data_IF_777590369444
#
_entry.id   IF_777590369444
#
_cell.length_a   1.000
_cell.length_b   1.000
_cell.length_c   1.000
_cell.angle_alpha   90.00
_cell.angle_beta   90.00
_cell.angle_gamma   90.00
#
_symmetry.space_group_name_H-M   'P 1'
#
loop_
_entity.id
_entity.type
_entity.pdbx_description
1 polymer ?
#
# COMPACT_ATOMS: atom_id res chain seq x y z
N UNK A 1 43.45 -8.46 28.09
CA UNK A 1 42.95 -7.26 27.41
C UNK A 1 42.52 -7.49 26.79
N UNK A 2 41.41 -6.55 27.01
CA UNK A 2 39.88 -6.51 25.92
C UNK A 2 39.75 -5.07 25.97
N UNK A 3 39.38 -4.93 24.48
CA UNK A 3 38.80 -3.56 24.22
C UNK A 3 37.61 -2.76 24.64
N UNK A 4 38.25 -1.74 25.54
CA UNK A 4 37.12 -0.85 25.27
C UNK A 4 36.73 -0.17 24.71
N UNK A 5 35.12 -0.26 24.72
CA UNK A 5 34.31 0.65 23.71
C UNK A 5 33.23 1.28 24.23
N UNK A 6 33.85 2.17 25.02
CA UNK A 6 33.05 3.52 25.89
C UNK A 6 33.51 4.87 25.40
N UNK A 7 34.53 4.94 24.14
CA UNK A 7 34.72 6.45 23.89
C UNK A 7 34.32 6.57 22.73
N UNK A 8 32.95 6.14 22.17
CA UNK A 8 32.52 6.47 20.61
C UNK A 8 31.25 6.88 20.47
N UNK A 9 30.70 7.20 21.90
CA UNK A 9 29.09 7.34 22.11
C UNK A 9 29.02 8.82 22.37
N UNK A 10 30.17 9.64 22.26
CA UNK A 10 29.59 11.56 22.45
C UNK A 10 29.45 12.16 21.00
N UNK A 11 30.24 11.54 19.83
CA UNK A 11 29.90 12.21 18.94
C UNK A 11 28.73 11.95 17.79
N UNK A 12 28.36 10.74 17.60
CA UNK A 12 27.15 10.62 17.25
C UNK A 12 25.57 11.01 18.22
N UNK A 13 25.18 11.45 19.21
CA UNK A 13 24.14 11.98 19.90
C UNK A 13 23.90 13.68 19.38
N UNK A 14 25.53 14.18 19.61
CA UNK A 14 25.03 15.43 18.82
C UNK A 14 24.97 15.97 17.30
N UNK A 15 24.93 15.61 16.63
CA UNK A 15 24.58 15.37 15.63
C UNK A 15 23.16 15.29 14.81
N UNK A 16 22.17 14.08 15.70
CA UNK A 16 21.15 14.00 15.31
C UNK A 16 20.09 15.11 16.83
N UNK A 17 20.47 15.57 17.24
CA UNK A 17 19.79 16.48 18.17
C UNK A 17 19.27 17.71 18.06
N UNK A 18 19.61 18.37 16.86
CA UNK A 18 19.87 19.73 16.43
C UNK A 18 18.36 20.35 15.70
N UNK A 19 17.57 19.66 15.27
CA UNK A 19 16.23 19.78 14.35
C UNK A 19 15.39 19.06 13.80
N UNK A 20 15.30 17.89 15.08
CA UNK A 20 14.19 16.83 15.05
C UNK A 20 13.12 17.52 16.32
N UNK A 21 11.97 18.12 16.28
CA UNK A 21 10.96 17.72 16.81
C UNK A 21 9.99 16.67 17.04
N UNK A 22 9.93 16.10 17.95
CA UNK A 22 9.22 14.19 17.69
C UNK A 22 8.21 14.62 17.38
N UNK A 23 7.50 15.62 17.10
CA UNK A 23 5.80 15.88 16.91
C UNK A 23 6.20 16.44 14.93
N UNK A 24 7.40 16.57 14.69
CA UNK A 24 7.94 16.82 12.77
C UNK A 24 7.91 15.65 12.31
N UNK A 25 8.18 14.14 13.08
CA UNK A 25 8.57 13.08 12.82
C UNK A 25 7.04 12.81 11.83
N UNK A 26 6.77 13.16 10.59
CA UNK A 26 5.96 11.81 9.79
C UNK A 26 6.65 10.83 8.96
N UNK A 27 6.19 9.60 9.99
CA UNK A 27 6.63 8.32 9.48
C UNK A 27 6.27 8.52 8.39
N UNK A 28 6.67 8.34 7.11
CA UNK A 28 6.36 8.56 5.68
C UNK A 28 5.76 6.82 5.57
N UNK A 29 4.84 6.60 6.43
CA UNK A 29 4.15 5.12 5.53
C UNK A 29 2.62 5.07 6.21
N UNK A 30 2.01 5.55 4.74
CA UNK A 30 0.55 5.29 4.84
C UNK A 30 -0.06 4.40 5.66
N UNK A 31 -0.73 4.26 6.62
CA UNK A 31 -1.27 3.28 7.30
C UNK A 31 -2.00 2.35 6.49
N UNK A 32 -2.42 2.73 5.65
CA UNK A 32 -3.33 1.86 4.28
C UNK A 32 -2.50 1.03 4.00
N UNK A 33 -1.17 1.49 3.50
CA UNK A 33 -0.20 0.85 2.39
C UNK A 33 0.08 0.08 3.61
N UNK A 34 0.60 -0.17 4.23
CA UNK A 34 0.79 -1.26 5.46
C UNK A 34 -0.15 -2.50 5.94
N UNK A 35 -1.69 -1.53 6.00
CA UNK A 35 -2.51 -2.95 6.31
C UNK A 35 -3.10 -3.50 5.00
N UNK A 36 -2.99 -2.72 3.36
CA UNK A 36 -3.29 -3.24 2.64
C UNK A 36 -2.16 -4.49 2.71
N UNK A 37 -0.81 -4.33 2.53
CA UNK A 37 0.36 -5.19 2.42
C UNK A 37 -0.05 -6.57 3.09
N UNK A 38 -0.29 -6.29 4.13
CA UNK A 38 -0.51 -7.54 5.75
C UNK A 38 -2.00 -8.29 5.50
N UNK A 39 -2.95 -7.45 4.91
CA UNK A 39 -4.42 -8.29 5.22
C UNK A 39 -4.94 -7.87 3.81
N UNK A 40 -4.78 -7.72 2.83
CA UNK A 40 -5.54 -7.38 1.24
C UNK A 40 -4.94 -8.14 0.30
N UNK A 41 -3.34 -7.58 0.31
CA UNK A 41 -2.41 -8.49 -0.42
C UNK A 41 -2.89 -9.99 -1.10
N UNK A 42 -3.07 -10.78 -0.18
CA UNK A 42 -3.26 -12.18 -0.19
C UNK A 42 -3.82 -12.35 -0.88
N UNK A 43 -5.31 -11.70 -1.39
CA UNK A 43 -6.48 -12.02 -1.97
C UNK A 43 -6.98 -10.64 -3.36
N UNK A 44 -6.06 -9.51 -3.04
CA UNK A 44 -6.09 -8.65 -4.04
C UNK A 44 -5.14 -7.88 -4.56
N UNK A 45 -5.50 -7.32 -6.10
CA UNK A 45 -4.02 -6.52 -6.47
C UNK A 45 -4.41 -5.25 -6.60
N UNK A 46 -3.36 -4.04 -7.05
CA UNK A 46 -4.11 -2.74 -7.40
C UNK A 46 -3.44 -2.32 -8.77
N UNK A 47 -4.24 -2.62 -10.04
CA UNK A 47 -4.00 -2.37 -11.34
C UNK A 47 -3.06 -3.48 -12.51
N UNK A 48 -3.35 -4.87 -11.66
CA UNK A 48 -2.34 -5.92 -12.07
C UNK A 48 -3.52 -6.69 -12.55
N UNK A 49 -4.39 -7.76 -11.97
CA UNK A 49 -5.19 -8.58 -12.51
C UNK A 49 -6.02 -8.97 -11.32
N UNK A 50 -7.48 -9.27 -11.72
CA UNK A 50 -8.06 -10.31 -11.09
C UNK A 50 -7.30 -11.14 -9.95
N UNK A 51 -7.44 -11.57 -9.24
CA UNK A 51 -7.05 -13.27 -8.30
C UNK A 51 -7.60 -13.46 -7.59
N UNK A 52 -7.61 -13.77 -6.48
CA UNK A 52 -8.71 -14.74 -5.33
C UNK A 52 -9.90 -13.35 -5.00
N UNK A 53 -10.04 -12.52 -4.96
CA UNK A 53 -10.85 -11.56 -5.40
C UNK A 53 -10.34 -10.53 -6.65
N UNK A 54 -11.57 -9.50 -6.54
CA UNK A 54 -11.08 -8.42 -7.99
C UNK A 54 -9.97 -7.95 -7.68
N UNK A 55 -9.65 -7.30 -8.64
CA UNK A 55 -8.50 -5.69 -8.76
C UNK A 55 -9.59 -4.53 -8.14
N UNK A 56 -8.05 -4.00 -7.68
CA UNK A 56 -8.98 -2.97 -7.03
C UNK A 56 -8.38 -1.72 -7.66
N UNK A 57 -7.75 -1.69 -8.52
CA UNK A 57 -7.43 -0.47 -8.79
C UNK A 57 -8.71 0.46 -9.10
N UNK A 58 -8.71 1.90 -8.96
CA UNK A 58 -10.46 2.71 -9.16
C UNK A 58 -11.22 2.04 -8.59
N UNK A 59 -11.27 1.55 -7.22
CA UNK A 59 -12.55 1.21 -6.50
C UNK A 59 -12.91 2.12 -5.88
N UNK A 60 -12.72 2.77 -5.44
CA UNK A 60 -13.05 4.76 -5.18
C UNK A 60 -14.13 4.89 -5.28
N UNK A 61 -13.85 4.94 -6.78
CA UNK A 61 -14.10 5.75 -8.29
C UNK A 61 -15.38 5.07 -8.22
N UNK A 62 -15.64 4.21 -8.31
CA UNK A 62 -16.50 2.87 -8.33
C UNK A 62 -17.78 2.77 -7.69
N UNK A 63 -17.55 2.78 -6.36
CA UNK A 63 -17.86 2.49 -5.69
C UNK A 63 -18.31 3.71 -4.29
N UNK A 64 -19.56 3.47 -3.24
CA UNK A 64 -19.82 4.23 -2.40
C UNK A 64 -18.82 3.66 -1.20
N UNK A 65 -18.19 5.71 -0.52
CA UNK A 65 -17.40 4.92 0.23
C UNK A 65 -18.28 4.41 1.63
N UNK A 66 -19.51 4.55 1.99
CA UNK A 66 -19.62 3.75 3.15
C UNK A 66 -20.19 2.62 2.91
N UNK A 67 -20.65 2.10 1.14
CA UNK A 67 -20.58 0.61 0.77
C UNK A 67 -19.02 -0.36 1.17
N UNK A 68 -18.22 0.55 0.56
CA UNK A 68 -16.41 0.14 0.89
C UNK A 68 -16.05 0.36 2.16
N UNK A 69 -16.24 1.05 3.18
CA UNK A 69 -15.98 0.74 4.93
C UNK A 69 -16.91 -0.04 5.02
N UNK A 70 -18.10 -0.46 4.65
CA UNK A 70 -19.44 -1.82 5.01
C UNK A 70 -18.09 -2.93 4.58
N UNK A 71 -17.91 -3.00 3.58
CA UNK A 71 -17.42 -4.40 2.48
C UNK A 71 -15.91 -4.60 3.22
N UNK A 72 -15.41 -3.85 3.74
CA UNK A 72 -13.93 -3.82 4.66
C UNK A 72 -14.14 -4.12 6.25
N UNK A 73 -14.87 -3.59 6.76
CA UNK A 73 -15.11 -3.99 8.42
C UNK A 73 -16.05 -5.12 8.53
N UNK A 74 -17.28 -5.44 7.72
CA UNK A 74 -18.24 -6.24 8.36
C UNK A 74 -18.94 -6.90 7.22
N UNK A 75 -18.64 -7.53 5.75
CA UNK A 75 -18.99 -7.97 4.98
C UNK A 75 -20.14 -8.99 4.47
N UNK A 76 -20.12 -9.71 6.29
CA UNK A 76 -20.91 -10.15 6.53
C UNK A 76 -22.74 -9.57 6.68
N UNK A 77 -22.69 -8.38 6.87
CA UNK A 77 -23.94 -7.77 7.01
C UNK A 77 -24.44 -7.36 5.73
N UNK A 78 -23.54 -6.95 4.79
CA UNK A 78 -23.69 -7.12 2.85
C UNK A 78 -24.51 -8.03 2.67
N UNK A 79 -23.97 -8.84 2.84
CA UNK A 79 -24.56 -10.84 2.60
C UNK A 79 -26.25 -10.49 3.52
N UNK A 80 -26.12 -10.39 4.05
CA UNK A 80 -27.48 -10.78 4.88
C UNK A 80 -28.34 -9.65 4.48
N UNK A 81 -27.62 -8.36 4.23
CA UNK A 81 -29.04 -7.82 3.87
C UNK A 81 -29.27 -7.88 2.17
N UNK A 82 -28.84 -8.94 1.81
CA UNK A 82 -28.73 -9.18 0.22
C UNK A 82 -27.98 -7.94 -0.69
N UNK A 83 -27.42 -7.53 -0.64
CA UNK A 83 -26.48 -6.34 -1.46
C UNK A 83 -26.54 -6.98 -2.96
N UNK A 84 -26.85 -6.38 -3.77
CA UNK A 84 -26.86 -7.17 -4.94
C UNK A 84 -25.39 -6.91 -5.71
N UNK A 85 -24.56 -6.16 -5.22
CA UNK A 85 -23.26 -5.89 -5.77
C UNK A 85 -22.58 -7.11 -5.23
N UNK A 86 -22.63 -6.81 -3.64
CA UNK A 86 -21.95 -8.84 -3.69
C UNK A 86 -22.32 -9.68 -3.85
N UNK A 87 -23.97 -9.72 -4.54
CA UNK A 87 -24.02 -11.01 -4.62
C UNK A 87 -22.98 -11.39 -6.40
N UNK A 88 -23.30 -10.32 -7.01
CA UNK A 88 -22.64 -10.08 -8.27
C UNK A 88 -21.13 -10.84 -8.07
N UNK A 89 -20.46 -10.17 -7.40
CA UNK A 89 -19.17 -10.89 -6.89
C UNK A 89 -18.93 -11.94 -6.38
N UNK A 90 -19.63 -12.73 -5.39
CA UNK A 90 -19.53 -14.14 -5.26
C UNK A 90 -19.92 -14.81 -6.26
N UNK A 91 -21.02 -14.36 -7.08
CA UNK A 91 -21.11 -15.52 -8.23
C UNK A 91 -20.12 -15.42 -9.16
N UNK A 92 -19.12 -14.08 -9.63
CA UNK A 92 -17.85 -14.25 -10.12
C UNK A 92 -16.89 -14.64 -9.53
N UNK A 93 -16.41 -14.54 -8.48
CA UNK A 93 -15.37 -14.86 -7.51
C UNK A 93 -15.53 -16.28 -6.80
N UNK A 94 -16.47 -17.48 -7.65
CA UNK A 94 -16.75 -18.61 -7.02
C UNK A 94 -15.87 -19.35 -5.71
N UNK A 95 -16.33 -19.54 -4.75
CA UNK A 95 -15.22 -20.66 -3.76
C UNK A 95 -14.46 -19.79 -2.84
N UNK A 96 -14.51 -18.19 -3.17
CA UNK A 96 -13.61 -17.21 -1.74
C UNK A 96 -14.43 -16.13 -1.53
N UNK A 97 -14.53 -16.07 -0.53
CA UNK A 97 -15.64 -15.17 0.06
C UNK A 97 -14.87 -14.33 0.94
N UNK A 98 -14.76 -13.16 0.60
CA UNK A 98 -14.40 -12.06 1.95
C UNK A 98 -14.44 -11.93 3.46
N UNK A 99 -13.84 -12.66 4.18
CA UNK A 99 -14.38 -12.95 5.92
C UNK A 99 -14.47 -12.16 6.46
N UNK A 100 -14.95 -11.79 7.54
CA UNK A 100 -15.16 -10.74 8.16
C UNK A 100 -13.30 -10.31 9.00
N UNK A 101 -12.39 -9.26 8.60
CA UNK A 101 -11.31 -9.14 9.11
C UNK A 101 -10.33 -8.55 10.44
N UNK A 102 -11.87 -8.35 11.23
CA UNK A 102 -11.57 -7.24 12.32
C UNK A 102 -11.08 -6.22 12.32
N UNK A 103 -11.13 -5.34 11.16
CA UNK A 103 -10.46 -4.12 10.63
C UNK A 103 -11.52 -3.49 11.45
N UNK A 104 -11.24 -1.88 11.81
CA UNK A 104 -11.86 -1.31 12.56
C UNK A 104 -12.51 0.15 11.63
N UNK A 105 -13.68 1.36 11.65
CA UNK A 105 -13.44 1.88 10.41
C UNK A 105 -12.15 2.83 10.43
N UNK A 106 -11.81 3.15 11.37
CA UNK A 106 -10.47 4.09 10.91
C UNK A 106 -9.29 3.24 10.35
N UNK A 107 -9.37 1.78 10.35
CA UNK A 107 -8.86 0.79 9.35
C UNK A 107 -9.24 0.61 7.79
N UNK A 108 -10.56 1.03 8.19
CA UNK A 108 -11.25 1.18 6.82
C UNK A 108 -10.84 2.48 5.75
N UNK A 109 -10.92 3.21 6.85
CA UNK A 109 -10.61 5.06 6.31
C UNK A 109 -8.93 5.10 5.66
N UNK A 110 -7.93 4.20 6.13
CA UNK A 110 -6.90 4.34 5.90
C UNK A 110 -6.23 3.57 4.68
N UNK A 111 -7.30 2.34 4.50
CA UNK A 111 -7.33 1.33 3.37
C UNK A 111 -7.64 2.38 2.01
N UNK A 112 -8.88 2.64 2.72
CA UNK A 112 -9.95 3.42 1.28
C UNK A 112 -8.64 4.56 0.84
N UNK A 113 -8.48 5.43 2.21
CA UNK A 113 -7.45 6.60 1.87
C UNK A 113 -6.25 6.13 0.40
N UNK A 114 -5.21 4.64 1.25
CA UNK A 114 -4.39 4.13 0.54
C UNK A 114 -4.69 4.02 -1.15
N UNK A 115 -5.78 3.30 -1.53
CA UNK A 115 -6.28 2.79 -2.92
C UNK A 115 -6.69 3.73 -3.79
N UNK A 116 -7.11 5.27 -2.99
CA UNK A 116 -7.61 5.95 -3.63
C UNK A 116 -6.01 7.02 -4.13
N UNK A 117 -4.85 6.86 -3.55
CA UNK A 117 -3.62 7.27 -3.65
C UNK A 117 -2.87 6.71 -5.01
N UNK A 118 -3.01 5.70 -4.26
CA UNK A 118 -2.56 4.22 -5.07
C UNK A 118 -2.59 4.21 -6.41
N UNK A 119 -4.24 4.31 -7.03
CA UNK A 119 -4.76 4.47 -8.25
C UNK A 119 -4.65 5.70 -8.67
N UNK A 120 -4.50 7.17 -7.88
CA UNK A 120 -3.90 8.42 -8.98
C UNK A 120 -2.12 7.63 -9.25
N UNK A 121 -1.60 7.47 -8.58
CA UNK A 121 -0.38 7.12 -8.90
C UNK A 121 -0.02 6.35 -10.22
N UNK A 122 -0.75 5.30 -10.20
CA UNK A 122 -0.96 4.52 -11.28
C UNK A 122 -1.29 5.06 -12.70
N UNK A 123 -2.30 5.48 -12.35
CA UNK A 123 -3.16 6.04 -13.56
C UNK A 123 -2.02 7.45 -14.09
N UNK A 124 -1.10 8.15 -13.10
CA UNK A 124 -0.41 8.92 -13.34
C UNK A 124 0.68 8.37 -14.26
N UNK A 125 1.52 6.99 -13.75
CA UNK A 125 2.65 6.30 -14.31
C UNK A 125 2.39 6.41 -15.64
N UNK A 126 0.93 4.97 -15.99
CA UNK A 126 0.50 5.00 -17.19
C UNK A 126 0.28 6.52 -17.93
N UNK A 127 0.09 7.16 -17.89
CA UNK A 127 -0.34 8.57 -18.32
C UNK A 127 1.06 9.25 -18.86
N UNK A 128 2.25 8.77 -18.60
CA UNK A 128 3.33 9.49 -18.93
C UNK A 128 3.76 8.69 -20.36
N UNK A 129 4.43 8.83 -21.00
CA UNK A 129 4.98 8.63 -22.50
C UNK A 129 5.95 7.95 -22.04
N UNK A 130 6.45 6.70 -22.74
CA UNK A 130 7.65 5.92 -22.78
C UNK A 130 8.69 5.91 -22.54
N UNK A 131 9.13 7.86 -22.55
CA UNK A 131 10.87 8.08 -22.66
C UNK A 131 11.81 8.02 -21.38
N UNK A 132 10.94 7.10 -20.80
CA UNK A 132 12.09 6.70 -18.90
C UNK A 132 12.28 5.26 -18.66
N UNK A 133 12.13 4.38 -19.92
CA UNK A 133 12.72 2.80 -18.85
C UNK A 133 13.81 3.26 -20.17
N UNK A 134 15.08 4.52 -20.41
CA UNK A 134 16.19 3.89 -20.96
C UNK A 134 17.07 3.89 -19.67
N UNK A 135 17.34 2.77 -19.20
CA UNK A 135 18.49 3.01 -17.83
C UNK A 135 19.90 3.84 -18.92
N UNK A 136 20.35 4.39 -18.11
CA UNK A 136 21.75 5.27 -18.13
C UNK A 136 22.74 4.16 -18.01
N UNK A 137 22.90 3.66 -19.57
CA UNK A 137 24.59 3.39 -19.57
C UNK A 137 25.52 4.15 -19.45
N UNK A 138 25.81 4.48 -18.16
CA UNK A 138 27.02 5.28 -17.63
C UNK A 138 28.00 4.71 -18.14
N UNK A 139 28.56 4.87 -19.03
CA UNK A 139 29.78 5.04 -20.15
C UNK A 139 31.29 5.29 -19.17
N UNK A 140 31.63 4.10 -18.85
CA UNK A 140 32.94 3.80 -17.96
C UNK A 140 34.25 3.15 -17.83
N UNK A 141 34.75 3.74 -19.18
CA UNK A 141 36.02 3.33 -19.43
C UNK A 141 36.77 2.15 -19.76
N UNK A 142 37.18 1.86 -20.65
CA UNK A 142 37.92 0.55 -21.00
C UNK A 142 39.28 0.58 -20.90
N UNK A 143 39.95 -0.37 -19.97
CA UNK A 143 41.32 -0.27 -19.51
C UNK A 143 41.78 -1.35 -21.00
N UNK A 144 43.03 -1.08 -21.11
CA UNK A 144 43.35 -1.70 -22.30
C UNK A 144 44.46 -2.02 -21.52
N UNK A 145 44.87 -3.43 -21.22
CA UNK A 145 46.44 -4.18 -21.14
C UNK A 145 47.21 -4.15 -22.41
N UNK A 146 48.13 -3.77 -22.27
CA UNK A 146 49.11 -4.10 -23.27
C UNK A 146 50.21 -3.51 -23.37
#
# INVERSE_FOLDING_TARGET
MEPDWTDRRHVWLDALAANHDPRDLTIGREPGQVLFRKICAPCHTVGVIDHAGPDLLGVTDRRDGLWLSEMITNPARLRANKDPILADLDAKYKGVRMPNLGLSASDASDLISYLTTRTAQINELRAQPEEQHLHQSADGTGHQHN
#
